data_IF_505662568797
#
_entry.id   IF_505662568797
#
_cell.length_a   1.000
_cell.length_b   1.000
_cell.length_c   1.000
_cell.angle_alpha   90.00
_cell.angle_beta   90.00
_cell.angle_gamma   90.00
#
_symmetry.space_group_name_H-M   'P 1'
#
loop_
_entity.id
_entity.type
_entity.pdbx_description
1 polymer ?
#
# COMPACT_ATOMS: atom_id res chain seq x y z
N UNK A 1 -61.34 7.20 -31.94
CA UNK A 1 -62.78 8.52 -32.71
C UNK A 1 -61.98 9.17 -31.65
N UNK A 2 -61.42 10.49 -32.49
CA UNK A 2 -60.87 12.18 -32.37
C UNK A 2 -62.61 12.98 -31.80
N UNK A 3 -61.72 13.31 -31.11
CA UNK A 3 -62.15 15.31 -31.03
C UNK A 3 -61.89 15.88 -29.80
N UNK A 4 -60.56 16.50 -29.50
CA UNK A 4 -60.90 18.01 -29.81
C UNK A 4 -62.23 19.17 -30.33
N UNK A 5 -61.61 20.00 -28.83
CA UNK A 5 -61.83 21.44 -29.90
C UNK A 5 -62.03 22.78 -28.40
N UNK A 6 -60.81 23.27 -27.71
CA UNK A 6 -60.70 24.79 -28.07
C UNK A 6 -59.72 25.41 -28.20
N UNK A 7 -59.60 26.47 -28.91
CA UNK A 7 -58.54 27.01 -29.79
C UNK A 7 -58.38 28.66 -28.77
N UNK A 8 -56.90 28.88 -28.67
CA UNK A 8 -56.34 29.81 -28.36
C UNK A 8 -56.94 31.03 -29.53
N UNK A 9 -56.53 32.29 -28.89
CA UNK A 9 -56.09 33.42 -29.94
C UNK A 9 -54.66 34.36 -29.02
N UNK A 10 -53.81 34.76 -29.36
CA UNK A 10 -53.00 35.08 -30.23
C UNK A 10 -52.05 36.30 -30.06
N UNK A 11 -50.79 35.93 -30.61
CA UNK A 11 -49.82 36.51 -30.23
C UNK A 11 -49.05 37.74 -30.90
N UNK A 12 -48.11 38.47 -30.94
CA UNK A 12 -47.56 39.70 -31.66
C UNK A 12 -46.32 39.17 -31.70
N UNK A 13 -45.81 39.38 -32.54
CA UNK A 13 -44.09 38.89 -32.60
C UNK A 13 -43.43 40.41 -33.25
N UNK A 14 -41.94 40.70 -32.71
CA UNK A 14 -41.19 41.44 -33.86
C UNK A 14 -39.72 41.53 -33.02
N UNK A 15 -38.15 41.04 -33.60
CA UNK A 15 -37.21 41.25 -33.96
C UNK A 15 -36.68 42.23 -33.39
N UNK A 16 -35.11 41.79 -32.72
CA UNK A 16 -33.97 42.21 -32.91
C UNK A 16 -32.94 42.76 -31.72
N UNK A 17 -32.27 42.10 -31.56
CA UNK A 17 -31.27 42.50 -30.06
C UNK A 17 -30.46 43.76 -29.81
N UNK A 18 -30.67 45.02 -29.17
CA UNK A 18 -29.97 45.57 -28.88
C UNK A 18 -28.92 45.24 -27.53
N UNK A 19 -27.32 45.24 -27.80
CA UNK A 19 -26.16 45.39 -26.79
C UNK A 19 -26.31 46.40 -25.99
N UNK A 20 -26.48 46.06 -24.76
CA UNK A 20 -25.47 47.17 -23.68
C UNK A 20 -24.53 46.47 -23.74
N UNK A 21 -23.45 46.80 -24.18
CA UNK A 21 -22.03 47.36 -23.18
C UNK A 21 -21.95 47.91 -21.85
N UNK A 22 -21.11 46.65 -21.08
CA UNK A 22 -20.04 47.34 -19.90
C UNK A 22 -19.26 46.74 -19.59
N UNK A 23 -18.44 47.66 -19.82
CA UNK A 23 -17.03 47.39 -19.44
C UNK A 23 -16.50 46.00 -18.76
N UNK A 24 -15.57 46.00 -19.71
CA UNK A 24 -14.26 44.83 -19.36
C UNK A 24 -13.46 45.27 -18.08
N UNK A 25 -13.47 44.67 -16.94
CA UNK A 25 -12.28 44.81 -16.07
C UNK A 25 -11.77 43.32 -16.47
N UNK A 26 -10.58 42.95 -16.94
CA UNK A 26 -9.84 42.15 -16.97
C UNK A 26 -8.98 41.83 -15.38
N UNK A 27 -9.20 40.95 -15.02
CA UNK A 27 -9.10 40.14 -13.86
C UNK A 27 -8.07 38.87 -13.88
N UNK A 28 -7.33 38.45 -14.47
CA UNK A 28 -6.58 37.29 -14.73
C UNK A 28 -6.75 36.45 -13.45
N UNK A 29 -6.73 35.60 -13.11
CA UNK A 29 -5.90 34.68 -12.73
C UNK A 29 -6.93 33.04 -12.36
N UNK A 30 -6.72 32.02 -13.47
CA UNK A 30 -7.45 31.45 -13.63
C UNK A 30 -5.77 30.02 -13.55
N UNK A 31 -5.55 30.10 -12.60
CA UNK A 31 -4.26 29.16 -12.09
C UNK A 31 -4.92 28.19 -11.53
N UNK A 32 -5.21 27.06 -12.64
CA UNK A 32 -4.74 25.60 -11.78
C UNK A 32 -3.68 25.12 -11.48
N UNK A 33 -3.78 24.31 -9.98
CA UNK A 33 -2.37 24.37 -9.61
C UNK A 33 -1.46 23.65 -10.38
N UNK A 34 -0.56 23.82 -11.55
CA UNK A 34 0.32 23.53 -11.79
C UNK A 34 1.44 23.04 -11.13
N UNK A 35 1.83 21.83 -11.22
CA UNK A 35 2.93 21.48 -10.86
C UNK A 35 4.50 22.86 -10.61
N UNK A 36 4.74 23.22 -9.47
CA UNK A 36 5.88 23.79 -9.15
C UNK A 36 6.73 24.15 -10.14
N UNK A 37 7.24 24.51 -11.03
CA UNK A 37 8.72 24.37 -11.90
C UNK A 37 9.50 24.79 -11.15
N UNK A 38 10.05 24.15 -10.43
CA UNK A 38 11.67 24.09 -9.86
C UNK A 38 12.70 24.69 -10.83
N UNK A 39 13.19 25.61 -11.15
CA UNK A 39 13.94 26.29 -11.72
C UNK A 39 15.46 25.60 -11.33
N UNK A 40 16.34 24.86 -11.92
CA UNK A 40 18.24 24.98 -11.66
C UNK A 40 18.08 23.42 -10.89
N UNK A 41 18.31 22.15 -11.92
CA UNK A 41 19.42 21.53 -11.94
C UNK A 41 18.87 20.23 -12.37
N UNK A 42 18.87 19.94 -14.20
CA UNK A 42 19.27 18.44 -14.27
C UNK A 42 20.17 17.43 -13.62
N UNK A 43 19.94 16.65 -12.72
CA UNK A 43 20.50 15.31 -11.88
C UNK A 43 19.40 14.22 -11.65
N UNK A 44 18.92 13.46 -12.58
CA UNK A 44 18.18 12.39 -12.08
C UNK A 44 17.10 12.65 -11.72
N UNK A 45 15.83 12.65 -12.77
CA UNK A 45 14.69 12.19 -11.96
C UNK A 45 14.53 10.60 -11.37
N UNK A 46 14.55 11.04 -9.32
CA UNK A 46 14.06 10.00 -8.99
C UNK A 46 13.07 9.97 -8.53
N UNK A 47 11.55 9.11 -9.53
CA UNK A 47 10.20 9.04 -9.01
C UNK A 47 9.96 9.06 -7.26
N UNK A 48 8.92 9.54 -6.97
CA UNK A 48 8.52 9.07 -5.62
C UNK A 48 8.27 10.05 -4.57
N UNK A 49 7.87 10.79 -3.45
CA UNK A 49 8.04 11.76 -2.78
C UNK A 49 9.17 11.84 -2.11
N UNK A 50 9.65 12.81 -2.07
CA UNK A 50 10.73 12.85 -1.15
C UNK A 50 11.37 11.99 0.38
N UNK A 51 9.61 11.90 0.91
CA UNK A 51 9.79 11.73 2.22
C UNK A 51 9.67 10.26 2.31
N UNK A 52 9.55 9.35 0.73
CA UNK A 52 9.69 7.88 0.58
C UNK A 52 11.38 7.14 -0.03
N UNK A 53 12.15 8.22 0.63
CA UNK A 53 13.34 8.17 -0.12
C UNK A 53 13.85 6.95 0.88
N UNK A 54 14.34 5.79 0.91
CA UNK A 54 15.13 5.17 1.48
C UNK A 54 16.96 6.04 2.24
N UNK A 55 17.31 5.59 3.57
CA UNK A 55 17.64 6.18 4.34
C UNK A 55 19.31 5.93 3.36
N UNK A 56 19.55 4.71 3.09
CA UNK A 56 20.72 4.19 2.34
C UNK A 56 21.13 4.78 1.07
N UNK A 57 22.17 5.38 1.52
CA UNK A 57 22.98 6.55 -0.08
C UNK A 57 23.77 5.05 -0.49
N UNK A 58 24.22 4.05 -0.75
CA UNK A 58 24.29 2.82 -1.81
C UNK A 58 23.72 1.42 -1.27
N UNK A 59 23.28 0.62 -2.63
CA UNK A 59 22.90 -1.10 -2.34
C UNK A 59 23.54 -1.75 -1.19
N UNK A 60 22.38 -1.94 -0.34
CA UNK A 60 23.13 -3.48 0.78
C UNK A 60 23.43 -3.84 -0.04
N UNK A 61 24.65 -4.81 0.29
CA UNK A 61 25.99 -5.87 -0.47
C UNK A 61 25.44 -7.35 0.63
N UNK A 62 24.93 -8.09 0.14
CA UNK A 62 25.18 -9.56 0.72
C UNK A 62 26.39 -10.06 0.71
N UNK A 63 26.35 -10.77 2.52
CA UNK A 63 27.83 -11.18 2.53
C UNK A 63 27.93 -12.67 2.64
N UNK A 64 26.76 -13.25 2.65
CA UNK A 64 26.98 -14.63 2.64
C UNK A 64 26.42 -15.08 4.28
N UNK A 65 26.18 -14.24 4.81
CA UNK A 65 25.59 -15.25 6.58
C UNK A 65 24.63 -15.49 6.46
N UNK A 66 23.73 -15.65 5.58
CA UNK A 66 22.68 -16.61 5.70
C UNK A 66 23.20 -18.44 4.95
N UNK A 67 24.02 -17.94 4.14
CA UNK A 67 24.37 -19.62 2.96
C UNK A 67 24.52 -20.54 4.34
N UNK A 68 24.73 -20.51 5.52
CA UNK A 68 24.36 -21.60 6.26
C UNK A 68 23.24 -22.53 6.72
N UNK A 69 22.40 -21.79 6.18
CA UNK A 69 20.51 -22.45 6.40
C UNK A 69 20.55 -22.85 5.22
N UNK A 70 19.58 -24.01 5.44
CA UNK A 70 18.75 -24.55 4.34
C UNK A 70 18.05 -23.41 3.90
N UNK A 71 18.42 -23.77 2.41
CA UNK A 71 17.28 -22.85 1.48
C UNK A 71 16.99 -23.52 0.08
N UNK A 72 15.73 -23.17 -0.55
CA UNK A 72 15.09 -23.29 -1.94
C UNK A 72 14.74 -21.97 -2.62
N UNK A 73 14.88 -22.08 -3.72
CA UNK A 73 14.09 -21.19 -4.59
C UNK A 73 13.12 -21.69 -4.85
N UNK A 74 11.64 -20.89 -5.25
CA UNK A 74 10.50 -22.22 -5.26
C UNK A 74 10.39 -21.69 -6.38
N UNK A 75 10.48 -20.80 -7.34
CA UNK A 75 9.92 -20.56 -8.68
C UNK A 75 11.46 -20.00 -9.50
N UNK A 76 11.90 -19.60 -10.18
CA UNK A 76 12.96 -19.27 -11.23
C UNK A 76 13.17 -17.72 -10.89
N UNK A 77 11.99 -17.19 -10.67
CA UNK A 77 11.53 -15.67 -10.48
C UNK A 77 11.77 -14.92 -9.19
N UNK A 78 10.83 -15.63 -8.83
CA UNK A 78 10.52 -15.04 -7.40
C UNK A 78 10.48 -16.18 -6.11
N UNK A 79 10.58 -15.87 -4.96
CA UNK A 79 10.34 -16.40 -4.09
C UNK A 79 11.72 -17.47 -3.71
N UNK A 80 12.22 -17.10 -2.15
CA UNK A 80 12.99 -18.46 -1.50
C UNK A 80 12.23 -18.79 -0.31
N UNK A 81 12.60 -19.62 0.57
CA UNK A 81 12.18 -20.57 1.81
C UNK A 81 13.21 -20.83 2.56
N UNK A 82 13.21 -20.61 3.60
CA UNK A 82 14.16 -20.93 4.64
C UNK A 82 14.13 -22.38 5.73
N UNK A 83 14.31 -23.13 5.69
CA UNK A 83 13.95 -24.01 7.06
C UNK A 83 15.49 -23.81 7.92
N UNK A 84 14.80 -23.86 8.97
CA UNK A 84 15.51 -23.94 10.20
C UNK A 84 15.95 -22.38 10.93
N UNK A 85 15.57 -21.34 9.96
CA UNK A 85 15.93 -20.17 10.41
C UNK A 85 14.40 -19.36 10.82
N UNK A 86 15.00 -19.23 12.45
CA UNK A 86 13.70 -18.57 13.34
C UNK A 86 13.51 -17.26 13.49
N UNK A 87 12.62 -16.22 13.29
CA UNK A 87 12.65 -14.78 13.52
C UNK A 87 12.81 -14.78 15.43
N UNK A 88 12.68 -15.13 15.67
CA UNK A 88 12.97 -15.08 17.49
C UNK A 88 14.95 -15.21 17.67
N UNK A 89 15.36 -15.88 16.80
CA UNK A 89 16.76 -15.64 16.38
C UNK A 89 17.35 -14.75 15.75
N UNK A 90 16.34 -14.49 14.51
CA UNK A 90 16.77 -13.46 13.69
C UNK A 90 16.88 -11.95 14.75
N UNK A 91 16.04 -11.63 15.63
CA UNK A 91 15.75 -10.79 16.59
C UNK A 91 17.01 -10.51 17.59
N UNK A 92 18.02 -11.71 17.92
CA UNK A 92 19.14 -11.67 18.35
C UNK A 92 20.44 -11.93 17.64
N UNK A 93 20.49 -11.95 16.37
CA UNK A 93 21.56 -12.23 15.27
C UNK A 93 22.24 -10.83 15.41
N UNK A 94 23.15 -10.95 15.17
CA UNK A 94 23.92 -9.77 14.09
C UNK A 94 23.34 -8.90 13.01
N UNK A 95 23.32 -7.61 12.83
CA UNK A 95 23.08 -7.05 12.03
C UNK A 95 23.14 -7.39 10.92
N UNK A 96 24.45 -7.62 10.00
CA UNK A 96 24.72 -8.04 9.04
C UNK A 96 23.97 -9.81 8.81
N UNK A 97 23.13 -10.42 9.78
CA UNK A 97 22.04 -11.41 9.31
C UNK A 97 20.88 -10.65 8.34
N UNK A 98 20.66 -9.52 9.31
CA UNK A 98 19.19 -8.99 8.72
C UNK A 98 19.68 -8.18 7.58
N UNK A 99 20.96 -7.63 7.42
CA UNK A 99 21.12 -7.03 6.05
C UNK A 99 20.87 -7.85 5.09
N UNK A 100 21.34 -8.94 5.47
CA UNK A 100 21.79 -10.27 4.21
C UNK A 100 20.31 -10.50 3.82
N UNK A 101 18.98 -10.47 5.14
CA UNK A 101 17.84 -10.65 5.12
C UNK A 101 17.13 -10.30 4.15
N UNK A 102 17.61 -8.92 4.13
CA UNK A 102 16.36 -7.84 3.19
C UNK A 102 17.49 -7.59 1.90
N UNK A 103 18.34 -7.78 2.05
CA UNK A 103 19.38 -8.21 0.46
C UNK A 103 18.48 -9.27 -0.41
N UNK A 104 18.46 -10.14 0.17
CA UNK A 104 17.63 -11.67 -0.53
C UNK A 104 16.00 -11.44 -0.53
N UNK A 105 15.18 -10.59 0.19
CA UNK A 105 13.87 -10.20 -0.02
C UNK A 105 13.66 -8.95 -0.89
N UNK A 106 14.47 -8.64 -1.37
CA UNK A 106 14.63 -7.29 -2.64
C UNK A 106 15.06 -8.13 -3.66
N UNK A 107 15.62 -9.29 -3.84
CA UNK A 107 16.51 -9.77 -4.96
C UNK A 107 15.32 -10.88 -4.94
N UNK A 108 14.58 -11.28 -3.98
CA UNK A 108 13.51 -12.71 -4.35
C UNK A 108 12.09 -12.48 -4.27
N UNK A 109 11.78 -10.75 -4.38
CA UNK A 109 10.80 -10.47 -3.87
C UNK A 109 9.94 -10.94 -2.98
N UNK A 110 9.60 -12.17 -2.28
CA UNK A 110 9.36 -13.05 -1.12
C UNK A 110 10.54 -13.98 -0.44
N UNK A 111 10.28 -13.97 0.61
CA UNK A 111 10.94 -14.88 1.85
C UNK A 111 10.32 -15.74 2.51
N UNK A 112 9.81 -17.19 2.71
CA UNK A 112 9.11 -18.07 3.10
C UNK A 112 10.06 -18.12 4.50
N UNK A 113 10.11 -18.07 5.83
CA UNK A 113 10.32 -18.48 7.07
C UNK A 113 9.90 -20.05 7.33
N UNK A 114 9.97 -20.76 7.33
CA UNK A 114 9.15 -22.14 7.90
C UNK A 114 9.21 -22.43 9.14
N UNK A 115 7.91 -23.03 9.71
CA UNK A 115 8.06 -23.71 10.81
C UNK A 115 8.47 -22.74 12.11
N UNK A 116 7.92 -21.55 11.88
CA UNK A 116 8.36 -20.09 12.97
C UNK A 116 7.68 -20.50 13.81
N UNK A 117 7.74 -20.52 15.20
CA UNK A 117 7.65 -20.41 16.62
C UNK A 117 7.63 -18.97 17.37
N UNK A 118 6.74 -17.67 16.86
CA UNK A 118 7.29 -16.14 17.25
C UNK A 118 5.68 -16.02 18.00
N UNK A 119 5.52 -15.38 18.15
CA UNK A 119 5.06 -14.23 18.86
C UNK A 119 4.13 -12.81 18.19
N UNK A 120 2.71 -12.27 17.89
CA UNK A 120 3.07 -11.37 17.27
C UNK A 120 3.57 -9.98 17.48
N UNK A 121 4.29 -9.86 18.92
CA UNK A 121 5.29 -8.68 19.50
C UNK A 121 6.81 -9.08 18.65
N UNK A 122 7.13 -9.92 18.85
CA UNK A 122 8.31 -10.82 18.16
C UNK A 122 8.29 -10.36 16.73
N UNK A 123 7.17 -10.41 15.71
CA UNK A 123 7.39 -10.34 14.44
C UNK A 123 7.19 -8.90 14.16
N UNK A 124 5.79 -8.55 15.15
CA UNK A 124 6.43 -6.90 15.23
C UNK A 124 8.05 -6.00 15.39
N UNK A 125 8.59 -6.73 16.66
CA UNK A 125 9.89 -5.75 16.79
C UNK A 125 10.94 -6.41 15.81
N UNK A 126 10.84 -7.66 14.89
CA UNK A 126 11.38 -8.05 14.32
C UNK A 126 11.29 -7.35 12.69
N UNK A 127 10.10 -7.11 12.16
CA UNK A 127 9.57 -6.05 11.11
C UNK A 127 10.24 -5.04 11.50
N UNK A 128 10.06 -3.78 12.62
CA UNK A 128 11.29 -2.72 13.11
C UNK A 128 12.39 -3.13 12.55
N UNK A 129 12.88 -3.98 13.29
CA UNK A 129 14.53 -4.00 13.01
C UNK A 129 14.69 -4.45 11.81
N UNK A 130 14.03 -5.15 10.79
CA UNK A 130 14.55 -5.75 9.49
C UNK A 130 14.27 -4.02 8.85
N UNK A 131 13.32 -3.40 8.86
CA UNK A 131 12.88 -1.98 8.19
C UNK A 131 14.13 -0.44 8.53
N UNK A 132 14.48 -0.71 9.56
CA UNK A 132 15.77 0.03 10.44
C UNK A 132 17.11 -0.62 9.29
N UNK A 133 17.43 -1.53 9.51
CA UNK A 133 18.79 -2.02 9.06
C UNK A 133 18.59 -2.09 7.61
N UNK A 134 17.61 -2.23 6.96
CA UNK A 134 17.37 -1.94 5.67
C UNK A 134 16.97 -0.45 4.81
N UNK A 135 17.05 0.43 6.41
CA UNK A 135 17.38 2.02 5.95
C UNK A 135 16.07 1.97 5.12
N UNK A 136 14.84 1.83 5.23
CA UNK A 136 13.71 1.91 4.80
C UNK A 136 13.61 3.97 5.43
N UNK A 137 12.30 4.47 4.78
CA UNK A 137 12.55 6.06 5.26
C UNK A 137 12.26 5.65 7.02
N UNK A 138 12.73 7.06 7.63
CA UNK A 138 12.14 7.59 9.50
C UNK A 138 10.61 7.45 9.28
N UNK A 139 9.93 8.02 8.32
CA UNK A 139 8.38 8.38 8.07
C UNK A 139 7.63 6.84 7.91
N UNK A 140 8.44 5.73 7.70
CA UNK A 140 7.95 4.98 7.29
C UNK A 140 7.87 3.83 8.37
N UNK A 141 7.06 4.26 9.50
CA UNK A 141 6.76 3.64 10.58
C UNK A 141 5.74 2.30 10.19
N UNK A 142 5.45 1.80 11.42
CA UNK A 142 4.26 0.72 11.38
C UNK A 142 3.27 0.88 11.09
N UNK A 143 2.27 0.91 10.01
CA UNK A 143 1.23 1.49 9.46
C UNK A 143 0.05 0.72 10.03
N UNK A 144 -0.68 1.55 10.67
CA UNK A 144 -1.94 1.03 11.15
C UNK A 144 -3.21 1.19 9.72
N UNK A 145 -3.55 -0.10 9.60
CA UNK A 145 -4.21 -0.47 8.94
C UNK A 145 -5.95 0.20 8.61
N UNK A 146 -6.36 0.68 7.81
CA UNK A 146 -7.59 1.53 7.71
C UNK A 146 -9.07 0.41 8.34
N UNK A 147 -8.65 -0.61 8.56
CA UNK A 147 -9.66 -1.78 9.01
C UNK A 147 -9.40 -2.76 10.15
N UNK A 148 -8.44 -1.96 10.88
CA UNK A 148 -7.59 -2.53 12.53
C UNK A 148 -8.78 -1.31 13.82
N UNK A 149 -9.23 -2.33 13.79
CA UNK A 149 -10.34 -2.69 15.23
C UNK A 149 -9.41 -1.32 16.22
N UNK A 150 -9.77 -0.21 16.63
CA UNK A 150 -9.24 0.67 17.57
C UNK A 150 -9.41 -0.04 18.61
N UNK A 151 -7.88 0.21 19.60
CA UNK A 151 -7.93 -0.53 21.01
C UNK A 151 -7.57 -2.62 20.79
N UNK A 152 -7.30 -2.82 19.64
CA UNK A 152 -7.42 -3.98 19.48
C UNK A 152 -6.24 -4.90 20.28
N UNK A 153 -6.54 -6.27 20.78
CA UNK A 153 -5.97 -6.24 21.84
C UNK A 153 -4.13 -6.91 21.77
N UNK A 154 -4.05 -7.03 20.56
CA UNK A 154 -2.30 -7.54 19.72
C UNK A 154 -2.01 -5.92 19.53
N UNK A 155 -2.41 -4.86 19.53
CA UNK A 155 -2.29 -3.35 19.36
C UNK A 155 -2.71 -3.19 17.84
N UNK A 156 -3.01 -1.62 17.53
CA UNK A 156 -3.39 -1.74 16.44
C UNK A 156 -2.85 -1.95 15.00
N UNK A 157 -1.20 -1.74 15.33
CA UNK A 157 -0.38 -2.06 14.13
C UNK A 157 -0.56 -3.62 13.54
N UNK A 158 -1.10 -4.27 14.51
CA UNK A 158 -1.67 -5.68 13.88
C UNK A 158 -2.72 -6.19 13.33
N UNK A 159 -2.68 -6.40 12.18
CA UNK A 159 -4.10 -6.27 10.65
C UNK A 159 -4.11 -7.97 11.55
N UNK A 160 -5.57 -8.46 11.69
CA UNK A 160 -6.07 -9.98 12.00
C UNK A 160 -6.83 -10.40 10.83
N UNK A 161 -6.51 -10.86 9.61
CA UNK A 161 -7.51 -11.44 8.37
C UNK A 161 -8.00 -12.42 8.69
N UNK A 162 -9.40 -12.95 9.31
CA UNK A 162 -10.02 -14.26 9.76
C UNK A 162 -11.47 -13.85 8.43
N UNK A 163 -11.60 -15.22 8.21
CA UNK A 163 -13.04 -15.16 7.30
C UNK A 163 -13.72 -15.92 8.27
N UNK A 164 -13.66 -16.09 9.65
CA UNK A 164 -14.89 -16.78 10.56
C UNK A 164 -15.35 -15.06 11.49
N UNK A 165 -14.14 -14.22 11.42
CA UNK A 165 -14.61 -12.68 11.57
C UNK A 165 -15.24 -12.19 10.66
N UNK A 166 -14.85 -12.22 9.72
CA UNK A 166 -15.56 -11.60 8.27
C UNK A 166 -17.27 -12.18 8.26
N UNK A 167 -17.33 -13.57 8.25
CA UNK A 167 -18.63 -13.90 8.25
C UNK A 167 -19.73 -13.28 9.24
N UNK A 168 -18.81 -12.83 10.52
CA UNK A 168 -19.95 -12.57 12.16
C UNK A 168 -19.68 -10.96 11.88
N UNK A 169 -20.05 -9.99 10.37
CA UNK A 169 -19.81 -8.95 10.14
C UNK A 169 -18.75 -8.27 10.49
N UNK A 170 -17.59 -8.53 10.91
CA UNK A 170 -16.35 -7.67 11.19
C UNK A 170 -15.63 -8.06 10.16
N UNK A 171 -14.35 -6.66 9.61
CA UNK A 171 -13.18 -6.13 9.00
C UNK A 171 -14.36 -5.89 7.66
N UNK A 172 -13.60 -6.12 6.66
CA UNK A 172 -14.29 -5.20 5.06
C UNK A 172 -15.82 -5.62 4.96
N UNK A 173 -16.21 -6.67 5.61
CA UNK A 173 -17.56 -6.92 5.43
C UNK A 173 -18.97 -5.68 5.53
N UNK A 174 -18.81 -5.15 6.49
CA UNK A 174 -19.84 -4.32 7.15
C UNK A 174 -19.09 -2.70 6.72
N UNK A 175 -18.06 -2.56 5.93
CA UNK A 175 -17.93 -0.94 5.25
C UNK A 175 -18.16 -0.44 3.65
N UNK A 176 -18.76 -1.41 2.86
CA UNK A 176 -18.85 -1.50 1.55
C UNK A 176 -19.83 -2.60 0.99
N UNK A 177 -20.65 -2.40 0.48
CA UNK A 177 -21.81 -3.40 -0.03
C UNK A 177 -21.68 -3.56 -1.22
N UNK A 178 -20.05 -2.81 -2.28
CA UNK A 178 -19.84 -3.29 -3.04
C UNK A 178 -17.98 -3.36 -2.79
N UNK A 179 -17.70 -4.99 -3.28
CA UNK A 179 -16.35 -5.76 -2.96
C UNK A 179 -16.34 -5.49 -4.21
N UNK A 180 -16.59 -5.72 -5.18
CA UNK A 180 -16.10 -5.88 -6.58
C UNK A 180 -14.90 -4.75 -6.98
N UNK A 181 -14.61 -3.56 -6.90
CA UNK A 181 -14.02 -2.72 -6.43
C UNK A 181 -12.81 -2.88 -5.94
N UNK A 182 -12.92 -3.35 -4.90
CA UNK A 182 -11.40 -3.07 -3.94
C UNK A 182 -10.22 -3.39 -4.50
N UNK A 183 -9.16 -2.93 -4.51
CA UNK A 183 -7.16 -3.55 -4.97
C UNK A 183 -7.27 -4.62 -4.60
N UNK A 184 -7.84 -5.11 -3.16
CA UNK A 184 -7.36 -6.41 -2.64
C UNK A 184 -8.51 -7.54 -3.47
N UNK A 185 -9.11 -7.39 -4.16
CA UNK A 185 -9.68 -8.67 -5.08
C UNK A 185 -9.30 -9.04 -6.38
N UNK A 186 -7.95 -8.20 -6.65
CA UNK A 186 -7.25 -8.18 -7.67
C UNK A 186 -5.63 -8.21 -7.09
N UNK A 187 -4.52 -8.64 -8.26
CA UNK A 187 -3.49 -8.38 -8.10
C UNK A 187 -3.20 -6.70 -7.24
N UNK A 188 -2.78 -6.69 -6.50
CA UNK A 188 -2.19 -5.38 -5.55
C UNK A 188 -0.54 -5.34 -4.75
N UNK A 189 -0.41 -4.16 -4.66
CA UNK A 189 0.20 -3.96 -3.38
C UNK A 189 -0.43 -3.14 -2.25
N UNK A 190 0.31 -3.47 -0.99
CA UNK A 190 -0.52 -2.95 0.33
C UNK A 190 -0.15 -1.51 0.41
N UNK A 191 -1.33 -0.59 0.77
CA UNK A 191 -1.19 0.62 0.91
C UNK A 191 0.00 1.48 0.06
N UNK A 192 -0.62 1.08 -1.28
CA UNK A 192 0.24 1.97 -2.11
C UNK A 192 -0.34 3.05 -2.93
N UNK A 193 -1.38 3.57 -2.12
CA UNK A 193 -1.98 5.13 -1.94
C UNK A 193 -1.55 6.43 -1.44
N UNK A 194 -0.56 5.83 0.13
CA UNK A 194 0.03 6.63 1.10
C UNK A 194 1.02 7.37 0.32
N UNK A 195 1.73 8.27 1.04
CA UNK A 195 2.61 9.23 0.53
C UNK A 195 4.08 8.43 0.34
N UNK A 196 4.04 7.26 1.41
CA UNK A 196 5.30 6.69 1.77
C UNK A 196 4.59 5.25 2.06
N UNK A 197 4.22 4.68 0.98
CA UNK A 197 3.81 2.99 0.73
C UNK A 197 5.17 2.13 1.40
N UNK A 198 4.15 0.93 1.62
CA UNK A 198 5.15 0.25 2.85
C UNK A 198 5.90 -0.49 1.76
N UNK A 199 7.41 -0.96 2.41
CA UNK A 199 8.34 -1.27 2.08
C UNK A 199 8.57 -2.51 2.12
N UNK A 200 8.06 -3.39 3.30
CA UNK A 200 7.92 -4.39 3.92
C UNK A 200 6.24 -5.16 4.53
N UNK A 201 5.83 -6.28 3.94
CA UNK A 201 4.67 -6.31 5.20
C UNK A 201 5.31 -8.20 5.44
N UNK A 202 4.69 -7.88 6.72
CA UNK A 202 4.92 -9.41 7.26
C UNK A 202 3.59 -10.54 7.48
N UNK A 203 3.88 -11.51 6.88
CA UNK A 203 2.04 -12.25 7.30
C UNK A 203 3.17 -13.72 7.83
N UNK A 204 2.03 -14.10 8.91
CA UNK A 204 1.99 -14.83 9.61
C UNK A 204 0.54 -16.04 9.39
N UNK A 205 0.69 -17.04 9.03
CA UNK A 205 -0.39 -18.29 8.91
C UNK A 205 -0.65 -19.05 9.92
N UNK A 206 -1.77 -18.35 10.75
CA UNK A 206 -2.16 -18.91 12.22
C UNK A 206 -3.00 -20.58 11.41
N UNK A 207 -3.90 -20.11 11.03
CA UNK A 207 -4.91 -21.15 10.64
C UNK A 207 -5.23 -21.40 9.20
N UNK A 208 -4.74 -22.67 8.79
CA UNK A 208 -5.26 -22.72 7.47
C UNK A 208 -6.79 -23.74 7.59
N UNK A 209 -7.48 -23.45 6.60
CA UNK A 209 -8.30 -24.70 5.66
C UNK A 209 -7.36 -26.07 5.03
N UNK A 210 -7.57 -27.20 5.35
CA UNK A 210 -7.06 -28.26 4.62
C UNK A 210 -6.50 -28.40 3.23
N UNK A 211 -7.27 -27.65 2.50
CA UNK A 211 -6.90 -27.02 1.11
C UNK A 211 -7.29 -25.38 0.60
N UNK A 212 -6.66 -24.69 -0.12
CA UNK A 212 -6.94 -23.51 -0.38
C UNK A 212 -6.15 -22.25 0.37
N UNK A 213 -6.87 -21.01 0.40
CA UNK A 213 -6.11 -20.31 1.04
C UNK A 213 -4.26 -19.44 0.60
N UNK A 214 -3.68 -20.43 -0.68
CA UNK A 214 -2.83 -19.57 -1.14
C UNK A 214 -2.74 -18.04 -1.29
N UNK A 215 -1.21 -17.62 -2.04
CA UNK A 215 -1.06 -15.97 -1.78
C UNK A 215 0.09 -16.53 -2.78
#
# INVERSE_FOLDING_TARGET
MSDETLKRPSSPSSDNPQTLKLQMTNSNNTTMPSAVSNGAAAANIIGGNPVARPRLSKPLVYSGSLDSFKSADITPVIGREYEGLQVVDLLKADDQVIRDLAVTISQRGVVFLRDQHVTPNQMKDFCLRLTELAGCPESSGLHIHPLTEEGSELGDQISVISSEKQKKGGGLTHQLSDVSRFASAGWHTDISFEQVPSDYAMLKIHTLPPTGGDT
#
